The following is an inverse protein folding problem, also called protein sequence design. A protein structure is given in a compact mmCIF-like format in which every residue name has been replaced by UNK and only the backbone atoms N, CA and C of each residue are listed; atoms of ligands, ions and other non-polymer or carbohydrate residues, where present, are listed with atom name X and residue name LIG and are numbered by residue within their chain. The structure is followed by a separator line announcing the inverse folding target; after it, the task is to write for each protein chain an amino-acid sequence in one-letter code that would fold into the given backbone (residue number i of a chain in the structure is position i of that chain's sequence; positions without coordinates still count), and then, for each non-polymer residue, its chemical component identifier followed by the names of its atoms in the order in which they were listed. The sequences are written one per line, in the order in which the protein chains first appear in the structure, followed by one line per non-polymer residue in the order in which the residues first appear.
data_IF_861258646188
#
_entry.id   IF_861258646188
#
_cell.length_a   1.000
_cell.length_b   1.000
_cell.length_c   1.000
_cell.angle_alpha   90.00
_cell.angle_beta   90.00
_cell.angle_gamma   90.00
#
_symmetry.space_group_name_H-M   'P 1'
#
loop_
_entity.id
_entity.type
_entity.pdbx_description
1 polymer ?
#
# COMPACT_ATOMS: atom_id res chain seq x y z
N UNK A 1 11.22 -14.57 43.79
CA UNK A 1 9.51 -14.48 43.37
C UNK A 1 9.25 -14.36 41.83
N UNK A 2 8.53 -15.42 41.42
CA UNK A 2 8.73 -15.90 40.01
C UNK A 2 6.83 -15.39 39.62
N UNK A 3 6.27 -14.35 38.74
CA UNK A 3 5.11 -13.80 38.52
C UNK A 3 4.80 -14.93 36.77
N UNK A 4 4.10 -16.17 37.28
CA UNK A 4 3.52 -16.84 36.35
C UNK A 4 2.25 -15.82 36.15
N UNK A 5 1.90 -15.22 34.97
CA UNK A 5 1.04 -14.71 34.55
C UNK A 5 0.26 -16.05 33.59
N UNK A 6 -1.21 -16.50 33.60
CA UNK A 6 -1.94 -17.06 32.94
C UNK A 6 -2.01 -17.10 31.44
N UNK A 7 -1.79 -18.00 30.30
CA UNK A 7 -1.92 -17.72 29.14
C UNK A 7 -3.11 -18.22 28.78
N UNK A 8 -4.21 -17.18 28.98
CA UNK A 8 -5.97 -17.61 28.71
C UNK A 8 -5.82 -17.41 26.95
N UNK A 9 -6.37 -18.57 26.39
CA UNK A 9 -6.88 -18.42 25.14
C UNK A 9 -7.58 -17.06 24.82
N UNK A 10 -7.34 -16.41 24.17
CA UNK A 10 -7.58 -14.96 23.30
C UNK A 10 -7.76 -15.50 22.19
N UNK A 11 -8.53 -16.73 21.50
CA UNK A 11 -8.81 -16.55 19.95
C UNK A 11 -9.67 -15.35 19.34
N UNK A 12 -8.72 -14.04 19.30
CA UNK A 12 -8.75 -12.86 18.70
C UNK A 12 -9.91 -13.46 17.56
N UNK A 13 -10.85 -12.83 18.04
CA UNK A 13 -11.56 -12.96 16.33
C UNK A 13 -10.79 -11.28 15.63
N UNK A 14 -10.50 -11.75 14.19
CA UNK A 14 -9.73 -10.33 13.50
C UNK A 14 -10.98 -9.27 14.04
N UNK A 15 -10.77 -8.41 14.86
CA UNK A 15 -11.24 -7.12 14.59
C UNK A 15 -10.43 -6.65 13.68
N UNK A 16 -11.41 -6.42 12.42
CA UNK A 16 -10.95 -5.22 11.53
C UNK A 16 -10.89 -4.15 12.05
N UNK A 17 -9.58 -4.03 11.86
CA UNK A 17 -9.67 -2.54 12.81
C UNK A 17 -9.51 -1.37 11.78
N UNK A 18 -11.08 -1.08 11.66
CA UNK A 18 -11.28 0.12 10.65
C UNK A 18 -11.35 1.51 12.01
N UNK A 19 -9.89 2.18 11.55
CA UNK A 19 -10.30 3.80 12.01
C UNK A 19 -11.08 5.07 11.37
N UNK A 20 -12.51 4.25 11.34
CA UNK A 20 -13.52 5.51 10.26
C UNK A 20 -12.92 6.86 10.42
N UNK A 21 -13.02 7.13 12.06
CA UNK A 21 -12.93 8.39 12.15
C UNK A 21 -11.79 8.96 12.87
N UNK A 22 -10.71 8.58 12.69
CA UNK A 22 -9.70 8.90 13.37
C UNK A 22 -9.31 8.58 14.74
N UNK A 23 -8.31 9.10 15.10
CA UNK A 23 -7.16 8.61 16.56
C UNK A 23 -8.04 9.79 17.67
N UNK A 24 -8.37 9.38 18.81
CA UNK A 24 -8.63 10.49 19.79
C UNK A 24 -8.65 9.90 21.18
N UNK A 25 -7.68 10.67 21.58
CA UNK A 25 -6.86 10.87 23.05
C UNK A 25 -6.81 11.96 23.58
N UNK A 26 -6.64 12.04 24.53
CA UNK A 26 -6.34 13.66 25.60
C UNK A 26 -5.32 14.49 24.72
N UNK A 27 -5.71 15.26 24.43
CA UNK A 27 -4.58 16.46 23.34
C UNK A 27 -4.15 16.00 21.69
N UNK A 28 -5.06 15.02 21.65
CA UNK A 28 -5.13 14.20 19.96
C UNK A 28 -6.21 13.85 19.41
N UNK A 29 -6.88 14.92 18.42
CA UNK A 29 -7.74 14.34 17.58
C UNK A 29 -7.62 14.88 16.18
N UNK A 30 -6.84 13.82 15.57
CA UNK A 30 -6.59 13.70 14.13
C UNK A 30 -7.60 12.77 13.43
N UNK A 31 -8.08 13.55 12.84
CA UNK A 31 -9.08 13.02 11.33
C UNK A 31 -7.63 12.62 10.37
N UNK A 32 -8.07 11.49 9.30
CA UNK A 32 -7.39 11.32 8.10
C UNK A 32 -8.99 11.22 7.08
N UNK A 33 -8.66 11.54 5.85
CA UNK A 33 -9.78 10.83 5.01
C UNK A 33 -8.82 9.59 4.57
N UNK A 34 -10.16 8.54 4.50
CA UNK A 34 -9.59 7.38 3.76
C UNK A 34 -9.50 7.66 2.38
N UNK A 35 -8.92 7.20 1.42
CA UNK A 35 -8.76 6.83 0.07
C UNK A 35 -8.90 6.17 -0.84
N UNK A 36 -10.00 5.21 -1.07
CA UNK A 36 -10.25 4.06 -1.78
C UNK A 36 -9.22 4.24 -3.53
N UNK A 37 -7.91 3.75 -2.83
CA UNK A 37 -7.07 3.94 -4.32
C UNK A 37 -7.53 3.50 -5.88
N UNK A 38 -8.46 2.39 -5.74
CA UNK A 38 -9.18 1.66 -6.97
C UNK A 38 -10.08 2.96 -7.75
N UNK A 39 -10.22 3.96 -6.90
CA UNK A 39 -11.01 4.81 -7.66
C UNK A 39 -10.25 5.96 -8.56
N UNK A 40 -8.75 5.91 -7.77
CA UNK A 40 -7.83 6.89 -8.13
C UNK A 40 -7.17 6.66 -9.63
N UNK A 41 -7.25 7.32 -10.26
CA UNK A 41 -6.68 7.07 -11.93
C UNK A 41 -5.21 6.92 -11.86
N UNK A 42 -5.15 6.10 -12.84
CA UNK A 42 -3.64 5.63 -12.60
C UNK A 42 -2.68 6.81 -13.01
N UNK A 43 -3.18 7.98 -14.23
CA UNK A 43 -2.76 8.38 -14.54
C UNK A 43 -2.15 9.64 -13.96
N UNK A 44 -2.63 10.12 -12.56
CA UNK A 44 -2.26 11.21 -11.92
C UNK A 44 -0.84 10.68 -11.48
N UNK A 45 -0.71 9.54 -10.80
CA UNK A 45 0.81 9.08 -10.57
C UNK A 45 1.84 8.41 -11.34
N UNK A 46 1.50 8.39 -12.61
CA UNK A 46 1.82 8.13 -13.89
C UNK A 46 2.51 9.25 -14.32
N UNK A 47 1.82 10.54 -14.79
CA UNK A 47 2.54 11.45 -14.83
C UNK A 47 3.42 12.10 -13.87
N UNK A 48 3.56 11.90 -13.01
CA UNK A 48 4.22 12.84 -11.84
C UNK A 48 6.16 11.62 -12.23
N UNK A 49 5.80 10.60 -12.30
CA UNK A 49 7.32 9.68 -12.80
C UNK A 49 8.15 9.91 -11.65
N UNK A 50 8.12 10.18 -10.65
CA UNK A 50 8.95 9.92 -9.41
C UNK A 50 8.47 8.53 -9.02
N UNK A 51 9.80 7.60 -8.22
CA UNK A 51 9.50 6.51 -8.10
C UNK A 51 8.79 6.13 -7.00
N UNK A 52 8.61 6.95 -6.31
CA UNK A 52 7.56 6.59 -5.02
C UNK A 52 5.81 6.96 -5.77
N UNK A 53 5.71 7.50 -6.84
CA UNK A 53 4.58 8.09 -6.92
C UNK A 53 4.16 6.69 -7.88
N UNK A 54 5.18 5.91 -8.88
CA UNK A 54 4.94 5.01 -9.85
C UNK A 54 4.75 4.00 -9.10
N UNK A 55 5.27 3.64 -7.90
CA UNK A 55 5.24 2.61 -7.42
C UNK A 55 3.29 2.59 -6.38
N UNK A 56 3.12 4.04 -6.06
CA UNK A 56 1.94 3.72 -5.64
C UNK A 56 0.67 3.73 -7.12
N UNK A 57 1.32 3.79 -7.62
CA UNK A 57 -0.10 3.85 -9.19
C UNK A 57 0.16 2.34 -9.61
N UNK A 58 0.70 1.41 -9.06
CA UNK A 58 -0.27 -0.41 -8.92
C UNK A 58 -1.47 -0.23 -8.23
N UNK A 59 -1.67 0.58 -6.81
CA UNK A 59 -3.07 0.42 -6.50
C UNK A 59 -4.05 1.24 -6.87
N UNK A 60 -3.59 2.07 -8.15
CA UNK A 60 -4.97 2.79 -8.51
C UNK A 60 -5.73 1.98 -9.52
N UNK A 61 -6.42 2.89 -10.05
CA UNK A 61 -7.33 2.29 -10.75
C UNK A 61 -6.80 2.38 -12.46
N UNK A 62 -6.66 1.05 -12.83
CA UNK A 62 -5.92 1.72 -14.49
C UNK A 62 -6.57 1.77 -15.81
N UNK A 63 -8.17 1.69 -15.19
CA UNK A 63 -8.83 2.06 -16.24
C UNK A 63 -9.09 1.41 -17.21
N UNK A 64 -9.06 2.22 -18.73
CA UNK A 64 -8.81 1.31 -20.01
C UNK A 64 -7.03 1.15 -20.00
N UNK A 65 -6.20 1.45 -19.22
CA UNK A 65 -4.40 0.89 -19.82
C UNK A 65 -4.45 -0.64 -19.56
N UNK A 66 -3.98 -1.32 -20.26
CA UNK A 66 -3.39 -2.79 -20.12
C UNK A 66 -2.86 -2.52 -18.99
N UNK A 67 -3.47 -3.51 -17.90
CA UNK A 67 -2.12 -3.75 -16.50
C UNK A 67 -0.89 -4.06 -16.90
N UNK A 68 -0.60 -4.50 -17.89
CA UNK A 68 0.70 -5.03 -17.83
C UNK A 68 1.44 -4.26 -18.49
N UNK A 69 1.34 -3.20 -19.01
CA UNK A 69 1.57 -2.33 -19.78
C UNK A 69 1.91 -0.79 -18.53
N UNK A 70 1.16 -1.01 -17.80
CA UNK A 70 1.03 -0.12 -16.27
C UNK A 70 2.52 -0.78 -15.35
N UNK A 71 2.52 -1.82 -15.33
CA UNK A 71 3.44 -2.53 -14.31
C UNK A 71 4.81 -2.42 -15.22
N UNK A 72 4.84 -2.41 -16.66
CA UNK A 72 6.27 -1.85 -17.89
C UNK A 72 6.70 -0.95 -17.41
N UNK A 73 5.71 0.56 -17.21
CA UNK A 73 6.47 1.72 -17.32
C UNK A 73 6.47 2.10 -16.01
N UNK A 74 6.16 1.40 -14.92
CA UNK A 74 6.54 1.44 -13.31
C UNK A 74 7.83 0.78 -13.70
N UNK A 75 8.07 0.09 -14.03
CA UNK A 75 9.27 -0.84 -13.91
C UNK A 75 10.55 -0.16 -14.83
N UNK A 76 10.21 0.26 -16.24
CA UNK A 76 11.26 1.68 -16.86
C UNK A 76 11.63 2.75 -15.90
N UNK A 77 10.80 3.09 -14.98
CA UNK A 77 10.66 4.54 -14.57
C UNK A 77 11.23 4.51 -13.17
N UNK A 78 11.72 3.08 -12.65
CA UNK A 78 12.19 3.37 -11.18
C UNK A 78 14.01 2.83 -11.46
N UNK A 79 14.38 3.18 -12.81
CA UNK A 79 15.34 3.45 -13.61
C UNK A 79 16.50 2.12 -13.20
N UNK A 80 18.02 2.45 -13.75
CA UNK A 80 18.75 1.41 -13.64
C UNK A 80 19.47 1.11 -12.14
N UNK A 81 19.70 2.16 -10.95
CA UNK A 81 20.13 2.27 -10.09
C UNK A 81 19.51 0.64 -8.92
N UNK A 82 20.59 -0.48 -9.15
CA UNK A 82 20.07 -1.77 -8.94
C UNK A 82 19.87 -2.04 -7.73
N UNK A 83 20.46 -0.91 -6.95
CA UNK A 83 19.92 -1.00 -5.35
C UNK A 83 18.86 -0.60 -4.96
N UNK A 84 17.78 0.84 -5.64
CA UNK A 84 16.82 1.14 -5.20
C UNK A 84 15.88 0.62 -5.75
N UNK A 85 16.47 -0.18 -7.09
CA UNK A 85 15.24 -0.94 -7.93
C UNK A 85 14.96 -1.74 -7.24
N UNK A 86 16.35 -3.00 -6.33
CA UNK A 86 15.55 -3.85 -5.27
C UNK A 86 14.56 -3.72 -4.29
N UNK A 87 14.91 -2.43 -3.58
CA UNK A 87 14.01 -2.07 -2.94
C UNK A 87 12.32 -1.92 -3.31
N UNK A 88 12.67 -1.08 -4.58
CA UNK A 88 10.93 -0.84 -5.05
C UNK A 88 10.29 -2.03 -5.74
N UNK A 89 11.40 -2.88 -6.29
CA UNK A 89 10.71 -4.34 -6.43
C UNK A 89 10.16 -5.16 -5.57
N UNK A 90 10.78 -5.48 -4.41
CA UNK A 90 9.93 -5.79 -3.07
C UNK A 90 8.53 -5.01 -2.82
N UNK A 91 9.00 -3.68 -2.65
CA UNK A 91 7.71 -3.10 -2.28
C UNK A 91 6.59 -3.36 -3.82
N UNK A 92 6.83 -3.26 -5.18
CA UNK A 92 6.00 -3.59 -5.57
C UNK A 92 5.34 -5.16 -6.07
N UNK A 93 5.98 -5.59 -5.72
CA UNK A 93 5.75 -7.79 -5.48
C UNK A 93 4.57 -7.39 -4.53
N UNK A 94 4.80 -6.96 -3.48
CA UNK A 94 3.66 -6.80 -2.02
C UNK A 94 2.50 -6.15 -2.64
N UNK A 95 2.62 -4.87 -2.88
CA UNK A 95 1.38 -3.96 -3.36
C UNK A 95 0.59 -4.59 -4.60
N UNK A 96 1.75 -5.41 -5.70
CA UNK A 96 0.91 -6.29 -6.49
C UNK A 96 -0.11 -7.23 -5.98
N UNK A 97 0.30 -8.37 -5.09
CA UNK A 97 -0.85 -9.19 -4.27
C UNK A 97 -1.43 -8.12 -3.66
N UNK A 98 -1.76 -7.38 -3.36
CA UNK A 98 -2.82 -6.73 -2.82
C UNK A 98 -4.14 -6.27 -3.61
N UNK A 99 -3.52 -5.92 -4.64
CA UNK A 99 -4.33 -5.73 -6.20
C UNK A 99 -5.18 -7.06 -7.04
N UNK A 100 -4.32 -8.53 -6.33
CA UNK A 100 -4.64 -9.31 -7.26
C UNK A 100 -3.82 -9.54 -8.23
N UNK A 101 -2.92 -9.23 -8.76
CA UNK A 101 -2.28 -9.05 -9.98
C UNK A 101 -0.86 -9.48 -9.90
N UNK A 102 -1.04 -10.04 -10.99
CA UNK A 102 0.13 -11.30 -11.28
C UNK A 102 1.51 -10.49 -11.95
N UNK A 103 2.55 -10.48 -10.84
CA UNK A 103 3.85 -9.47 -10.89
C UNK A 103 4.53 -10.67 -11.65
#
# INVERSE_FOLDING_TARGET
MRFEIPVEDRQADPVVQTMPDGLHGPGCHYRHGLMDMDRVDCRYSLEKDTPDSLILAILCNFGDHDPQAVVNHIHAGLGEDPKRFREYAEMLHVLSANRNLKA
#
